data_IF_182281026541
#
_entry.id   IF_182281026541
#
_cell.length_a   1.000
_cell.length_b   1.000
_cell.length_c   1.000
_cell.angle_alpha   90.00
_cell.angle_beta   90.00
_cell.angle_gamma   90.00
#
_symmetry.space_group_name_H-M   'P 1'
#
loop_
_entity.id
_entity.type
_entity.pdbx_description
1 polymer ?
#
# COMPACT_ATOMS: atom_id res chain seq x y z
N UNK A 1 -0.46 30.55 20.03
CA UNK A 1 0.01 30.06 18.47
C UNK A 1 1.57 30.69 18.79
N UNK A 2 2.47 30.07 18.35
CA UNK A 2 3.70 30.90 17.95
C UNK A 2 3.30 31.68 16.66
N UNK A 3 3.62 33.01 16.38
CA UNK A 3 3.39 33.67 15.10
C UNK A 3 4.79 33.63 14.12
N UNK A 4 5.41 32.90 14.93
CA UNK A 4 6.66 32.42 13.52
C UNK A 4 6.63 30.98 13.42
N UNK A 5 5.85 29.98 13.74
CA UNK A 5 5.44 29.12 13.21
C UNK A 5 4.38 29.17 12.23
N UNK A 6 3.08 30.19 12.26
CA UNK A 6 2.71 30.55 11.48
C UNK A 6 2.80 31.00 10.00
N UNK A 7 4.27 31.54 10.55
CA UNK A 7 4.66 32.46 9.27
C UNK A 7 5.27 31.31 8.31
N UNK A 8 6.12 30.52 9.10
CA UNK A 8 6.75 29.49 8.36
C UNK A 8 5.79 28.64 7.29
N UNK A 9 4.68 28.05 8.05
CA UNK A 9 4.10 27.85 7.37
C UNK A 9 2.91 28.02 6.36
N UNK A 10 3.22 29.50 6.45
CA UNK A 10 2.39 30.33 5.44
C UNK A 10 3.48 30.72 4.11
N UNK A 11 4.73 30.68 4.33
CA UNK A 11 5.87 30.74 3.25
C UNK A 11 5.89 29.38 2.41
N UNK A 12 5.66 28.67 3.31
CA UNK A 12 5.66 27.28 2.04
C UNK A 12 4.55 26.99 1.93
N UNK A 13 3.17 27.18 1.87
CA UNK A 13 2.01 27.03 1.21
C UNK A 13 2.01 28.29 -0.29
N UNK A 14 2.12 29.72 0.32
CA UNK A 14 2.89 30.84 -0.85
C UNK A 14 3.68 29.70 -1.70
N UNK A 15 4.73 29.26 -1.70
CA UNK A 15 5.68 29.07 -2.41
C UNK A 15 5.33 27.55 -3.20
N UNK A 16 4.23 26.92 -2.71
CA UNK A 16 3.53 25.56 -3.27
C UNK A 16 2.49 26.33 -4.44
N UNK A 17 1.37 27.05 -3.58
CA UNK A 17 0.77 27.09 -4.22
C UNK A 17 0.65 28.50 -5.58
N UNK A 18 2.23 29.49 -5.42
CA UNK A 18 2.54 29.41 -7.13
C UNK A 18 3.16 28.41 -7.80
N UNK A 19 3.92 27.33 -7.20
CA UNK A 19 4.62 26.34 -8.14
C UNK A 19 3.29 25.52 -8.63
N UNK A 20 1.97 25.17 -8.33
CA UNK A 20 1.07 24.34 -8.01
C UNK A 20 0.16 25.22 -9.03
N UNK A 21 -0.27 26.42 -9.18
CA UNK A 21 -0.82 27.22 -9.55
C UNK A 21 -2.31 26.74 -8.95
N UNK A 22 -2.57 26.47 -7.32
CA UNK A 22 -3.44 26.57 -6.65
C UNK A 22 -4.08 27.57 -6.43
N UNK A 23 -5.66 28.18 -6.82
CA UNK A 23 -6.53 28.92 -7.08
C UNK A 23 -6.92 29.23 -5.52
N UNK A 24 -5.84 29.69 -4.33
CA UNK A 24 -5.99 30.11 -3.41
C UNK A 24 -5.96 31.91 -2.99
N UNK A 25 -6.55 32.37 -2.92
CA UNK A 25 -6.88 34.24 -2.19
C UNK A 25 -5.46 33.85 -1.37
N UNK A 26 -4.75 35.10 -1.04
CA UNK A 26 -4.09 35.62 -0.02
C UNK A 26 -4.71 34.60 1.55
N UNK A 27 -6.33 35.13 1.55
CA UNK A 27 -7.01 35.43 2.86
C UNK A 27 -6.69 33.38 3.44
N UNK A 28 -7.06 32.68 2.06
CA UNK A 28 -7.09 31.11 1.82
C UNK A 28 -5.81 30.74 2.34
N UNK A 29 -4.40 31.06 1.53
CA UNK A 29 -3.59 31.10 2.34
C UNK A 29 -3.23 30.99 3.77
N UNK A 30 -3.58 32.35 4.19
CA UNK A 30 -3.46 32.64 5.64
C UNK A 30 -4.43 31.85 6.37
N UNK A 31 -5.36 31.40 6.17
CA UNK A 31 -6.78 30.33 6.68
C UNK A 31 -5.74 29.14 6.79
N UNK A 32 -5.33 28.29 5.96
CA UNK A 32 -4.89 27.03 5.28
C UNK A 32 -3.13 27.24 6.36
N UNK A 33 -2.47 27.81 6.24
CA UNK A 33 -1.66 28.86 7.87
C UNK A 33 -1.96 28.53 9.19
N UNK A 34 -2.84 29.04 9.23
CA UNK A 34 -3.39 29.03 11.05
C UNK A 34 -3.95 27.29 11.20
N UNK A 35 -4.38 26.65 9.73
CA UNK A 35 -5.41 25.16 10.62
C UNK A 35 -4.02 24.67 10.52
N UNK A 36 -3.13 24.30 9.61
CA UNK A 36 -1.62 23.72 9.88
C UNK A 36 -1.28 24.00 11.30
N UNK A 37 -0.89 25.08 11.91
CA UNK A 37 -0.40 25.56 13.01
C UNK A 37 -1.02 25.03 14.10
N UNK A 38 -2.46 24.86 13.95
CA UNK A 38 -3.25 24.37 14.90
C UNK A 38 -3.31 23.27 15.30
N UNK A 39 -3.16 22.30 14.08
CA UNK A 39 -3.04 20.93 14.37
C UNK A 39 -1.51 20.33 14.09
N UNK A 40 -0.56 20.93 13.85
CA UNK A 40 0.93 20.76 14.15
C UNK A 40 1.60 21.79 14.96
N UNK A 41 1.18 21.51 15.95
CA UNK A 41 2.24 22.29 17.31
C UNK A 41 3.40 21.00 17.38
N UNK A 42 4.60 21.84 16.63
CA UNK A 42 5.34 20.74 16.11
C UNK A 42 6.88 21.54 17.47
N UNK A 43 7.01 20.97 18.15
CA UNK A 43 8.42 20.41 19.15
C UNK A 43 8.88 19.29 19.14
N UNK A 44 9.20 18.53 17.76
CA UNK A 44 10.52 19.26 17.43
C UNK A 44 10.15 19.86 16.12
N UNK A 45 10.53 21.05 15.62
CA UNK A 45 10.28 21.62 14.05
C UNK A 45 10.23 20.81 13.19
N UNK A 46 9.35 20.86 12.25
CA UNK A 46 9.14 20.08 10.89
C UNK A 46 9.81 20.29 10.51
N UNK A 47 10.91 19.85 9.08
CA UNK A 47 11.81 19.41 8.10
C UNK A 47 10.76 20.30 6.40
N UNK A 48 11.36 21.33 6.29
CA UNK A 48 10.73 21.96 4.91
C UNK A 48 9.67 20.74 4.29
N UNK A 49 10.58 19.77 3.70
CA UNK A 49 10.03 18.39 2.82
C UNK A 49 9.03 18.39 3.89
N UNK A 50 8.92 17.90 5.02
CA UNK A 50 7.28 17.31 5.72
C UNK A 50 6.10 18.76 5.53
N UNK A 51 6.90 19.94 5.67
CA UNK A 51 5.94 20.81 5.66
C UNK A 51 5.27 21.13 4.33
N UNK A 52 5.97 20.88 3.33
CA UNK A 52 5.37 21.09 2.06
C UNK A 52 4.41 19.43 1.59
N UNK A 53 5.05 18.55 2.44
CA UNK A 53 3.94 17.26 2.08
C UNK A 53 2.67 17.22 2.61
N UNK A 54 2.79 17.59 3.91
CA UNK A 54 1.78 17.64 4.72
C UNK A 54 1.02 19.07 3.80
N UNK A 55 1.44 20.02 3.65
CA UNK A 55 0.44 21.02 3.18
C UNK A 55 -0.08 20.71 1.99
N UNK A 56 0.75 19.85 0.66
CA UNK A 56 0.19 19.43 -0.61
C UNK A 56 -1.07 18.45 -0.46
N UNK A 57 -0.87 17.43 0.76
CA UNK A 57 -2.21 16.97 1.37
C UNK A 57 -3.33 17.20 1.84
N UNK A 58 -2.69 18.09 3.01
CA UNK A 58 -3.70 18.66 3.18
C UNK A 58 -4.62 19.48 2.63
N UNK A 59 -4.33 20.31 1.71
CA UNK A 59 -5.00 21.20 0.90
C UNK A 59 -5.55 20.55 -0.46
N UNK A 60 -6.10 19.40 -0.66
CA UNK A 60 -6.02 17.84 -1.37
C UNK A 60 -7.10 17.58 -0.72
N UNK A 61 -6.73 16.74 0.47
CA UNK A 61 -7.08 15.52 0.96
C UNK A 61 -8.35 16.53 2.64
N UNK A 62 -7.77 17.05 3.08
CA UNK A 62 -8.52 18.08 3.91
C UNK A 62 -9.70 18.03 4.06
N UNK A 63 -10.46 18.73 3.11
CA UNK A 63 -12.15 19.06 3.25
C UNK A 63 -13.03 18.03 3.20
N UNK A 64 -12.10 16.53 2.01
CA UNK A 64 -12.29 14.91 2.83
C UNK A 64 -12.68 14.74 4.05
N UNK A 65 -11.55 14.79 4.61
CA UNK A 65 -11.08 14.38 6.00
C UNK A 65 -12.06 14.92 6.76
N UNK A 66 -11.82 16.19 6.64
CA UNK A 66 -12.97 17.30 7.73
C UNK A 66 -14.97 16.81 7.77
N UNK A 67 -15.09 16.33 6.30
CA UNK A 67 -16.14 15.83 5.68
C UNK A 67 -16.55 14.29 6.22
N UNK A 68 -15.93 13.14 5.97
CA UNK A 68 -15.57 12.49 6.64
C UNK A 68 -15.65 11.79 8.37
N UNK A 69 -15.03 13.15 9.04
CA UNK A 69 -14.71 13.19 10.59
C UNK A 69 -16.22 13.68 11.29
N UNK A 70 -16.90 14.63 10.44
CA UNK A 70 -18.16 15.17 10.91
C UNK A 70 -19.20 14.11 10.46
N UNK A 71 -19.83 13.26 12.07
CA UNK A 71 -20.84 12.46 11.62
C UNK A 71 -22.67 12.60 11.01
N UNK A 72 -22.28 14.14 10.93
CA UNK A 72 -23.86 14.46 10.37
C UNK A 72 -23.40 15.42 9.15
N UNK A 73 -22.33 14.77 8.17
CA UNK A 73 -21.92 15.17 7.25
C UNK A 73 -22.70 14.03 5.61
N UNK A 74 -23.55 14.58 5.17
CA UNK A 74 -24.37 13.73 4.16
C UNK A 74 -22.86 13.46 3.62
N UNK A 75 -21.92 14.26 2.61
CA UNK A 75 -20.77 14.64 1.98
C UNK A 75 -19.96 13.05 3.18
N UNK A 76 -19.86 13.32 3.54
CA UNK A 76 -18.89 12.36 4.74
C UNK A 76 -19.53 10.67 4.65
N UNK A 77 -20.67 11.04 4.67
CA UNK A 77 -21.42 9.96 4.46
C UNK A 77 -20.81 8.54 3.10
N UNK A 78 -21.37 9.71 1.99
CA UNK A 78 -21.09 9.29 0.67
C UNK A 78 -19.51 9.21 0.58
N UNK A 79 -18.37 9.52 1.02
CA UNK A 79 -17.23 9.01 1.49
C UNK A 79 -16.56 7.96 2.05
N UNK A 80 -17.28 7.81 3.34
CA UNK A 80 -17.49 6.08 4.05
C UNK A 80 -17.62 5.44 3.14
N UNK A 81 -19.29 5.37 2.28
CA UNK A 81 -19.36 4.12 1.42
C UNK A 81 -18.30 4.27 0.22
N UNK A 82 -18.31 5.24 -0.67
CA UNK A 82 -17.28 5.14 -1.47
C UNK A 82 -16.11 4.05 -1.20
N UNK A 83 -15.35 4.48 0.10
CA UNK A 83 -14.16 3.98 0.74
C UNK A 83 -14.62 2.17 1.00
N UNK A 84 -15.68 1.60 1.46
CA UNK A 84 -16.32 0.77 1.85
C UNK A 84 -16.19 -0.34 0.48
N UNK A 85 -16.55 0.76 -0.68
CA UNK A 85 -16.72 -0.10 -1.61
C UNK A 85 -15.49 -0.67 -2.66
N UNK A 86 -14.09 0.39 -2.22
CA UNK A 86 -13.11 0.06 -2.64
C UNK A 86 -12.58 -0.64 -2.16
N UNK A 87 -12.70 -0.94 -0.50
CA UNK A 87 -11.88 -2.50 0.31
C UNK A 87 -12.48 -3.22 0.07
N UNK A 88 -13.63 -3.30 -0.14
CA UNK A 88 -14.17 -4.81 -0.63
C UNK A 88 -13.76 -5.38 -1.91
N UNK A 89 -13.57 -4.18 -3.13
CA UNK A 89 -13.32 -4.93 -4.48
C UNK A 89 -11.68 -4.86 -4.49
N UNK A 90 -11.16 -4.23 -3.62
CA UNK A 90 -9.45 -4.66 -3.39
C UNK A 90 -9.79 -6.14 -2.70
N UNK A 91 -10.30 -6.57 -1.31
CA UNK A 91 -10.31 -7.79 -0.88
C UNK A 91 -10.54 -8.88 -1.55
N UNK A 92 -11.35 -8.63 -3.00
CA UNK A 92 -12.81 -9.67 -3.66
C UNK A 92 -11.11 -10.07 -4.62
N UNK A 93 -10.19 -9.00 -4.89
CA UNK A 93 -9.21 -8.76 -5.87
C UNK A 93 -8.29 -9.68 -5.14
N UNK A 94 -8.01 -9.41 -4.18
CA UNK A 94 -7.38 -10.73 -3.12
C UNK A 94 -7.54 -11.89 -3.06
N UNK A 95 -8.69 -12.17 -3.40
CA UNK A 95 -9.18 -13.60 -3.41
C UNK A 95 -10.07 -14.06 -2.41
N UNK A 96 -10.57 -13.23 -1.76
CA UNK A 96 -11.52 -13.05 -0.73
C UNK A 96 -12.79 -13.45 -1.61
N UNK A 97 -13.91 -14.30 -0.92
CA UNK A 97 -15.20 -14.68 -1.23
C UNK A 97 -15.70 -12.81 -1.23
N UNK A 98 -17.05 -12.79 -1.88
CA UNK A 98 -17.79 -11.31 -1.61
C UNK A 98 -18.85 -11.57 0.22
N UNK A 99 -18.65 -12.56 0.55
CA UNK A 99 -18.96 -12.71 2.20
C UNK A 99 -17.60 -12.51 3.10
N UNK A 100 -16.73 -13.20 2.38
CA UNK A 100 -15.36 -12.78 3.30
C UNK A 100 -14.82 -11.20 3.16
N UNK A 101 -15.34 -10.71 2.33
CA UNK A 101 -14.60 -9.35 2.09
C UNK A 101 -15.77 -8.33 2.78
N UNK A 102 -17.24 -8.61 2.88
CA UNK A 102 -17.81 -7.64 3.53
C UNK A 102 -17.60 -7.92 4.96
N UNK A 103 -17.67 -9.48 5.53
CA UNK A 103 -17.05 -9.51 6.84
C UNK A 103 -15.47 -8.42 7.28
N UNK A 104 -14.66 -8.97 6.30
CA UNK A 104 -13.66 -8.29 6.52
C UNK A 104 -13.36 -6.71 6.67
N UNK A 105 -14.14 -5.88 5.44
CA UNK A 105 -14.83 -4.62 6.02
C UNK A 105 -15.06 -4.21 6.77
N UNK A 106 -16.43 -4.80 7.54
CA UNK A 106 -16.99 -4.65 8.63
C UNK A 106 -15.71 -4.71 10.23
N UNK A 107 -15.34 -5.63 10.16
CA UNK A 107 -14.48 -5.97 11.48
C UNK A 107 -13.50 -4.65 11.11
N UNK A 108 -12.82 -3.92 10.28
CA UNK A 108 -11.87 -3.21 10.55
C UNK A 108 -12.13 -1.80 10.11
N UNK A 109 -13.13 -1.21 9.27
CA UNK A 109 -14.24 -0.14 9.33
C UNK A 109 -14.31 0.96 10.65
N UNK A 110 -14.45 0.49 11.52
CA UNK A 110 -14.36 1.08 13.28
C UNK A 110 -12.96 1.53 13.22
N UNK A 111 -12.04 0.80 13.16
CA UNK A 111 -10.72 0.90 13.31
C UNK A 111 -10.09 1.80 12.30
N UNK A 112 -10.26 2.15 10.98
CA UNK A 112 -10.45 3.25 9.98
C UNK A 112 -10.89 4.27 10.53
N UNK A 113 -12.18 4.48 11.06
CA UNK A 113 -12.72 5.68 10.97
C UNK A 113 -11.77 6.28 12.41
N UNK A 114 -11.68 5.70 13.34
CA UNK A 114 -10.60 5.83 14.73
C UNK A 114 -9.12 6.48 14.02
N UNK A 115 -8.39 6.21 13.28
CA UNK A 115 -6.99 6.43 12.60
C UNK A 115 -7.22 7.78 11.31
N UNK A 116 -8.97 7.83 11.32
CA UNK A 116 -8.32 9.48 10.21
C UNK A 116 -8.64 10.46 11.41
N UNK A 117 -9.46 10.07 11.91
CA UNK A 117 -9.42 11.41 13.37
C UNK A 117 -7.91 11.35 13.74
N UNK A 118 -7.09 10.81 13.47
CA UNK A 118 -5.71 11.48 13.79
C UNK A 118 -4.74 11.31 12.21
N UNK A 119 -5.36 11.15 11.60
CA UNK A 119 -4.58 11.57 9.97
C UNK A 119 -3.81 12.84 10.64
N UNK A 120 -2.25 12.69 9.83
CA UNK A 120 -1.61 13.96 9.89
C UNK A 120 -1.10 14.37 8.49
N UNK A 121 -1.85 14.06 7.46
CA UNK A 121 -1.24 14.39 6.16
C UNK A 121 0.01 13.82 5.64
N UNK A 122 0.96 13.26 6.23
CA UNK A 122 2.38 13.05 6.00
C UNK A 122 2.10 12.15 4.61
N UNK A 123 0.96 11.14 4.36
CA UNK A 123 1.10 10.74 2.80
C UNK A 123 -0.46 11.48 2.69
N UNK A 124 -0.87 11.08 1.16
CA UNK A 124 -2.64 11.08 0.45
C UNK A 124 -3.54 9.93 1.28
N UNK A 125 -4.75 10.67 1.29
CA UNK A 125 -5.62 9.72 2.13
C UNK A 125 -5.87 8.51 1.25
N UNK A 126 -5.45 8.79 -0.03
CA UNK A 126 -5.75 7.23 -0.84
C UNK A 126 -4.62 6.23 -0.55
N UNK A 127 -3.18 6.92 0.15
CA UNK A 127 -2.12 6.05 0.24
C UNK A 127 -2.52 5.83 1.86
N UNK A 128 -2.53 6.63 2.99
CA UNK A 128 -3.28 5.90 4.56
C UNK A 128 -4.05 4.80 4.22
N UNK A 129 -5.29 4.98 3.09
CA UNK A 129 -5.85 3.45 3.10
C UNK A 129 -5.40 2.51 2.82
N UNK A 130 -4.49 2.80 1.47
CA UNK A 130 -4.11 1.40 1.06
C UNK A 130 -2.92 0.74 1.94
N UNK A 131 -2.47 1.59 2.64
CA UNK A 131 -1.76 0.85 4.08
C UNK A 131 -2.56 0.60 5.20
N UNK A 132 -3.65 0.62 5.50
CA UNK A 132 -4.23 0.35 6.61
C UNK A 132 -4.64 -1.11 6.06
N UNK A 133 -5.34 -0.92 4.61
CA UNK A 133 -6.07 -2.37 3.96
C UNK A 133 -4.80 -3.21 4.33
N UNK A 134 -3.94 -3.61 3.52
CA UNK A 134 -2.57 -4.08 3.50
C UNK A 134 -2.48 -4.79 4.71
N UNK A 135 -2.22 -3.98 5.34
CA UNK A 135 -1.95 -4.35 7.24
C UNK A 135 -2.88 -5.23 7.71
N UNK A 136 -4.23 -4.50 7.58
CA UNK A 136 -5.57 -5.43 8.32
C UNK A 136 -5.44 -6.73 7.37
N UNK A 137 -5.55 -6.56 6.40
CA UNK A 137 -5.70 -7.91 4.99
C UNK A 137 -4.73 -8.78 5.92
N UNK A 138 -3.50 -8.30 5.59
CA UNK A 138 -2.36 -9.51 6.25
C UNK A 138 -2.36 -10.26 7.63
N UNK A 139 -3.65 -9.17 7.99
CA UNK A 139 -3.73 -10.07 10.12
C UNK A 139 -5.12 -11.01 9.78
N UNK A 140 -6.08 -10.57 8.89
CA UNK A 140 -7.46 -11.23 8.53
C UNK A 140 -7.02 -12.29 7.86
N UNK A 141 -6.30 -12.65 6.98
CA UNK A 141 -5.37 -13.62 6.55
C UNK A 141 -4.51 -14.09 7.33
N UNK A 142 -4.23 -13.98 8.44
CA UNK A 142 -3.31 -14.86 9.49
C UNK A 142 -4.47 -15.50 10.13
N UNK A 143 -5.54 -14.63 10.87
CA UNK A 143 -6.73 -15.15 11.60
C UNK A 143 -7.39 -16.15 11.14
N UNK A 144 -8.06 -15.99 9.75
CA UNK A 144 -8.72 -16.87 9.10
C UNK A 144 -8.14 -18.16 8.66
N UNK A 145 -6.70 -17.87 8.30
CA UNK A 145 -6.11 -19.72 7.74
C UNK A 145 -5.72 -20.22 8.50
N UNK A 146 -5.84 -19.66 10.42
CA UNK A 146 -5.62 -20.29 11.35
C UNK A 146 -7.06 -21.42 11.48
N UNK A 147 -7.94 -20.41 11.79
CA UNK A 147 -9.34 -20.96 11.73
C UNK A 147 -9.73 -22.33 10.91
N UNK A 148 -9.64 -21.84 9.43
CA UNK A 148 -10.08 -23.12 8.91
C UNK A 148 -8.59 -24.82 8.92
N UNK A 149 -7.94 -24.50 9.16
CA UNK A 149 -6.99 -25.64 10.07
C UNK A 149 -7.72 -26.10 11.07
N UNK A 150 -8.16 -25.04 11.88
CA UNK A 150 -8.51 -25.92 13.15
C UNK A 150 -10.10 -26.76 12.64
N UNK A 151 -11.02 -26.14 11.86
CA UNK A 151 -12.50 -26.13 11.48
C UNK A 151 -12.24 -27.50 11.34
N UNK A 152 -11.17 -27.66 10.65
CA UNK A 152 -10.64 -28.90 9.91
C UNK A 152 -10.54 -30.27 9.95
N UNK A 153 -10.01 -29.78 11.42
CA UNK A 153 -9.36 -30.84 12.38
C UNK A 153 -10.34 -30.96 13.51
N UNK A 154 -11.37 -30.58 13.68
CA UNK A 154 -12.55 -30.60 14.52
C UNK A 154 -13.89 -31.22 13.30
N UNK A 155 -14.10 -31.82 12.78
CA UNK A 155 -14.88 -32.89 11.61
C UNK A 155 -16.31 -32.05 12.07
N UNK A 156 -16.48 -31.43 11.05
CA UNK A 156 -17.97 -31.33 10.63
C UNK A 156 -18.32 -31.67 9.08
N UNK A 157 -18.47 -32.65 8.35
CA UNK A 157 -19.02 -33.04 7.56
C UNK A 157 -20.95 -31.98 6.90
N UNK A 158 -20.92 -31.14 6.56
CA UNK A 158 -21.76 -30.21 6.16
C UNK A 158 -21.39 -29.41 4.73
N UNK A 159 -21.99 -30.30 3.86
CA UNK A 159 -22.06 -29.92 2.73
C UNK A 159 -21.88 -28.53 2.07
N UNK A 160 -20.78 -28.05 1.81
CA UNK A 160 -20.16 -27.31 0.94
C UNK A 160 -19.67 -27.93 -0.29
N UNK A 161 -20.55 -28.22 -1.41
CA UNK A 161 -20.64 -28.17 -2.82
C UNK A 161 -21.40 -27.07 -3.43
N UNK A 162 -20.39 -26.22 -3.53
CA UNK A 162 -20.49 -24.99 -4.50
C UNK A 162 -19.17 -24.05 -4.60
N UNK A 163 -18.39 -23.96 -3.41
CA UNK A 163 -17.56 -23.03 -3.44
C UNK A 163 -15.88 -23.90 -3.05
N UNK A 164 -15.56 -24.55 -2.97
CA UNK A 164 -14.80 -25.82 -2.54
C UNK A 164 -14.17 -25.71 -3.97
N UNK A 165 -14.55 -25.74 -5.38
CA UNK A 165 -13.60 -25.82 -6.70
C UNK A 165 -12.57 -24.40 -6.99
N UNK A 166 -13.52 -23.34 -6.35
CA UNK A 166 -12.30 -21.82 -6.61
C UNK A 166 -11.33 -21.68 -5.17
N UNK A 167 -11.62 -22.75 -4.01
CA UNK A 167 -10.57 -22.69 -3.02
C UNK A 167 -9.23 -23.73 -3.00
N UNK A 168 -9.83 -24.79 -3.69
CA UNK A 168 -8.65 -25.82 -4.38
C UNK A 168 -7.80 -25.01 -5.18
N UNK A 169 -8.33 -24.33 -6.35
CA UNK A 169 -7.48 -24.07 -7.70
C UNK A 169 -6.71 -23.05 -6.89
N UNK A 170 -7.22 -22.20 -6.10
CA UNK A 170 -6.77 -20.85 -5.38
C UNK A 170 -5.38 -21.75 -4.13
N UNK A 171 -5.66 -22.60 -3.79
CA UNK A 171 -4.37 -23.58 -2.73
C UNK A 171 -3.97 -23.78 -3.55
N UNK A 172 -3.55 -24.00 -4.52
CA UNK A 172 -2.81 -24.93 -5.61
C UNK A 172 -2.12 -24.22 -6.43
N UNK A 173 -2.78 -23.01 -6.26
CA UNK A 173 -1.49 -21.83 -6.75
C UNK A 173 -1.41 -20.89 -6.18
N UNK A 174 -1.21 -20.99 -4.62
CA UNK A 174 -0.54 -20.58 -3.93
C UNK A 174 0.90 -21.40 -3.04
N UNK A 175 0.33 -22.59 -3.48
CA UNK A 175 1.31 -23.18 -3.34
C UNK A 175 2.62 -23.45 -4.03
N UNK A 176 2.61 -23.03 -5.58
CA UNK A 176 3.14 -23.26 -7.60
C UNK A 176 4.22 -22.07 -6.85
N UNK A 177 3.27 -20.91 -6.04
CA UNK A 177 3.63 -18.82 -5.92
C UNK A 177 5.06 -20.04 -4.77
N UNK A 178 4.64 -20.35 -4.17
CA UNK A 178 5.82 -20.66 -2.65
C UNK A 178 6.55 -20.98 -2.66
N UNK A 179 6.51 -22.45 -3.79
CA UNK A 179 7.76 -23.29 -4.43
C UNK A 179 8.19 -22.40 -5.72
N UNK A 180 7.92 -21.09 -6.46
CA UNK A 180 8.62 -20.94 -7.25
C UNK A 180 9.83 -19.94 -6.53
N UNK A 181 9.19 -19.44 -5.09
CA UNK A 181 9.52 -18.29 -4.30
C UNK A 181 11.06 -19.08 -3.64
N UNK A 182 10.86 -20.14 -3.08
CA UNK A 182 11.61 -21.22 -2.23
C UNK A 182 12.82 -21.51 -3.39
N UNK A 183 12.35 -21.81 -4.35
CA UNK A 183 13.28 -21.88 -5.75
C UNK A 183 14.05 -21.05 -6.05
N UNK A 184 13.52 -19.82 -6.29
CA UNK A 184 14.32 -18.67 -6.56
C UNK A 184 15.43 -18.36 -5.54
N UNK A 185 14.61 -18.50 -4.23
CA UNK A 185 16.00 -18.11 -2.83
C UNK A 185 16.56 -19.28 -2.76
N UNK A 186 17.05 -20.42 -3.37
CA UNK A 186 17.99 -21.30 -3.28
C UNK A 186 19.08 -21.31 -4.69
N UNK A 187 18.40 -20.92 -5.52
CA UNK A 187 19.38 -20.47 -6.42
C UNK A 187 20.22 -19.21 -6.53
N UNK A 188 19.45 -18.60 -5.83
CA UNK A 188 20.09 -16.93 -5.89
C UNK A 188 20.59 -16.57 -4.59
N UNK A 189 21.60 -15.44 -4.63
CA UNK A 189 22.32 -15.29 -3.43
C UNK A 189 21.29 -13.96 -2.59
N UNK A 190 20.77 -13.76 -1.43
CA UNK A 190 19.72 -13.10 -0.69
C UNK A 190 19.95 -11.32 -1.30
N UNK A 191 21.02 -11.25 -2.02
CA UNK A 191 21.46 -9.88 -2.38
C UNK A 191 21.14 -10.28 -3.91
N UNK A 192 21.17 -10.63 -4.51
CA UNK A 192 20.54 -10.88 -5.99
C UNK A 192 19.06 -11.11 -6.04
N UNK A 193 18.51 -11.93 -4.99
CA UNK A 193 17.17 -11.86 -5.09
C UNK A 193 16.53 -10.74 -4.70
N UNK A 194 17.34 -9.86 -3.47
CA UNK A 194 16.43 -8.53 -3.52
C UNK A 194 16.68 -7.30 -4.33
N UNK A 195 17.69 -7.63 -5.38
CA UNK A 195 17.86 -6.71 -6.71
C UNK A 195 16.64 -7.32 -7.82
N UNK A 196 15.85 -8.20 -7.55
CA UNK A 196 15.16 -8.99 -8.71
C UNK A 196 13.61 -8.32 -8.29
N UNK A 197 14.10 -8.91 -6.74
CA UNK A 197 12.73 -7.78 -5.83
C UNK A 197 12.03 -6.74 -6.04
N UNK A 198 13.09 -6.06 -5.85
CA UNK A 198 12.88 -4.19 -6.21
C UNK A 198 12.13 -4.15 -7.17
N UNK A 199 13.45 -4.87 -8.46
CA UNK A 199 13.20 -3.81 -9.93
C UNK A 199 11.87 -4.75 -10.57
N UNK A 200 11.26 -5.69 -9.67
CA UNK A 200 10.06 -6.74 -10.44
C UNK A 200 9.01 -6.63 -9.77
N UNK A 201 9.12 -6.80 -8.67
CA UNK A 201 8.15 -7.08 -7.76
C UNK A 201 7.36 -5.83 -6.96
N UNK A 202 8.67 -5.29 -6.30
CA UNK A 202 8.21 -3.88 -6.04
C UNK A 202 8.00 -2.67 -7.03
N UNK A 203 6.91 -2.12 -7.05
CA UNK A 203 6.81 -1.39 -8.36
C UNK A 203 7.41 -0.05 -7.98
N UNK A 204 7.69 0.35 -6.88
CA UNK A 204 7.72 1.52 -6.60
C UNK A 204 8.59 2.10 -4.99
N UNK A 205 9.35 2.77 -5.12
CA UNK A 205 10.20 3.21 -3.82
C UNK A 205 9.74 4.63 -3.67
N UNK A 206 10.26 4.84 -2.23
CA UNK A 206 9.74 6.47 -1.56
C UNK A 206 11.37 7.20 -1.25
N UNK A 207 11.75 7.89 -1.98
CA UNK A 207 13.12 8.72 -2.02
C UNK A 207 13.23 9.02 -0.72
N UNK A 208 14.03 8.93 0.28
CA UNK A 208 13.96 8.99 1.84
C UNK A 208 14.34 10.61 1.63
N UNK A 209 15.28 11.16 0.74
CA UNK A 209 15.39 12.86 0.98
C UNK A 209 14.08 13.66 0.44
N UNK A 210 13.55 13.39 -0.72
CA UNK A 210 12.49 14.23 -0.69
C UNK A 210 11.14 13.67 -0.78
N UNK A 211 10.87 11.97 -0.11
CA UNK A 211 9.39 11.79 -0.39
C UNK A 211 8.68 11.29 -1.66
N UNK A 212 9.66 11.67 -2.64
CA UNK A 212 8.67 11.49 -4.13
C UNK A 212 9.04 9.54 -3.70
N UNK A 213 7.36 9.48 -4.90
CA UNK A 213 7.75 8.12 -5.19
C UNK A 213 7.75 8.13 -6.52
N UNK A 214 9.21 7.14 -6.65
CA UNK A 214 9.67 6.69 -7.50
C UNK A 214 9.62 5.18 -8.37
N UNK A 215 9.94 5.05 -9.69
CA UNK A 215 10.29 3.60 -9.90
C UNK A 215 11.47 2.99 -9.42
N UNK A 216 11.40 1.79 -8.89
CA UNK A 216 12.72 1.40 -9.13
C UNK A 216 13.75 1.10 -10.23
N UNK A 217 15.31 2.11 -10.04
CA UNK A 217 15.85 1.72 -11.20
C UNK A 217 17.48 0.81 -10.28
N UNK A 218 18.48 0.71 -11.80
CA UNK A 218 19.46 0.17 -10.78
C UNK A 218 20.32 1.26 -10.32
N UNK A 219 19.90 2.08 -10.52
CA UNK A 219 21.23 3.51 -9.78
C UNK A 219 20.13 3.67 -8.13
N UNK A 220 19.19 3.67 -8.22
CA UNK A 220 18.16 3.75 -6.88
C UNK A 220 18.78 1.91 -6.14
N UNK A 221 18.62 1.43 -6.40
CA UNK A 221 19.23 -0.23 -6.21
C UNK A 221 20.57 -0.42 -5.54
N UNK A 222 21.27 0.36 -6.25
CA UNK A 222 22.81 0.65 -6.32
C UNK A 222 23.23 1.85 -4.88
N UNK A 223 22.33 2.92 -4.47
CA UNK A 223 22.34 3.76 -3.70
C UNK A 223 21.76 2.96 -2.02
N UNK A 224 20.72 1.73 -2.52
CA UNK A 224 19.89 1.25 -1.25
C UNK A 224 21.08 -0.14 -1.01
N UNK A 225 21.71 -0.56 -1.56
CA UNK A 225 22.56 -1.33 -0.91
C UNK A 225 24.72 -0.71 -1.04
N UNK A 226 24.60 -0.02 -1.08
CA UNK A 226 26.13 0.24 -1.04
C UNK A 226 26.44 -0.02 -2.19
N UNK A 227 25.88 -0.17 -3.71
CA UNK A 227 26.86 -1.27 -4.62
C UNK A 227 26.75 0.06 -5.96
N UNK A 228 28.15 -0.10 -6.77
CA UNK A 228 28.00 0.92 -7.80
C UNK A 228 27.26 0.07 -8.86
N UNK A 229 26.58 1.17 -9.43
CA UNK A 229 25.26 1.19 -10.76
C UNK A 229 25.59 -0.50 -11.40
N UNK A 230 27.31 -0.07 -12.20
CA UNK A 230 27.42 -1.26 -13.18
C UNK A 230 27.08 -2.77 -12.63
N UNK A 231 27.62 -2.60 -11.31
CA UNK A 231 27.63 -3.80 -10.24
C UNK A 231 26.42 -4.42 -10.42
N UNK A 232 25.02 -3.67 -9.56
CA UNK A 232 23.63 -3.97 -9.47
C UNK A 232 23.13 -4.52 -10.94
N UNK A 233 23.64 -3.53 -12.16
CA UNK A 233 23.24 -4.36 -13.57
C UNK A 233 23.50 -5.55 -14.02
N UNK A 234 25.46 -5.80 -13.37
CA UNK A 234 25.77 -6.76 -13.81
C UNK A 234 25.15 -8.14 -13.32
N UNK A 235 24.73 -7.63 -11.57
CA UNK A 235 24.14 -9.23 -10.42
C UNK A 235 23.00 -8.83 -11.02
N UNK A 236 22.03 -8.22 -11.43
CA UNK A 236 20.45 -8.79 -12.16
C UNK A 236 20.82 -9.19 -13.43
N UNK A 237 21.32 -9.20 -14.65
CA UNK A 237 21.53 -9.80 -15.61
C UNK A 237 22.02 -11.30 -15.66
N UNK A 238 22.83 -11.47 -14.16
CA UNK A 238 23.50 -12.84 -13.89
C UNK A 238 22.53 -13.64 -13.54
N UNK A 239 21.75 -13.07 -12.40
CA UNK A 239 20.52 -13.55 -11.76
C UNK A 239 19.77 -14.16 -13.22
N UNK A 240 19.21 -13.48 -13.51
CA UNK A 240 18.24 -13.60 -14.54
C UNK A 240 18.62 -14.96 -15.66
N UNK A 241 20.02 -14.94 -15.86
CA UNK A 241 20.44 -16.05 -16.41
C UNK A 241 20.61 -17.08 -16.21
N UNK A 242 20.62 -17.30 -14.36
CA UNK A 242 20.65 -18.56 -13.51
C UNK A 242 19.26 -18.57 -13.68
N UNK A 243 18.18 -17.74 -12.98
CA UNK A 243 17.28 -18.58 -12.97
C UNK A 243 16.19 -18.96 -14.56
N UNK A 244 16.53 -18.32 -15.74
CA UNK A 244 16.73 -18.99 -16.71
C UNK A 244 17.58 -19.91 -17.38
N UNK A 245 18.09 -20.79 -17.01
CA UNK A 245 18.74 -21.46 -17.27
C UNK A 245 18.40 -22.88 -15.89
N UNK A 246 18.01 -22.65 -14.97
CA UNK A 246 17.29 -23.36 -13.72
C UNK A 246 15.75 -24.39 -14.68
N UNK A 247 15.90 -25.51 -14.68
CA UNK A 247 15.30 -26.87 -15.33
C UNK A 247 13.69 -26.64 -14.48
N UNK A 248 14.21 -26.97 -13.45
CA UNK A 248 12.88 -26.71 -12.10
C UNK A 248 11.94 -25.68 -12.14
N UNK A 249 12.96 -24.49 -12.03
CA UNK A 249 12.00 -23.50 -12.02
C UNK A 249 11.15 -22.99 -13.33
N UNK A 250 11.65 -23.51 -14.20
CA UNK A 250 10.76 -23.51 -15.45
C UNK A 250 9.87 -24.36 -16.06
N UNK A 251 9.67 -25.24 -15.17
CA UNK A 251 8.55 -26.52 -14.58
C UNK A 251 7.82 -25.36 -14.06
N UNK A 252 8.11 -25.46 -12.89
CA UNK A 252 6.91 -24.45 -12.09
C UNK A 252 6.61 -23.26 -12.59
N UNK A 253 7.38 -22.08 -13.87
CA UNK A 253 6.41 -21.32 -14.43
C UNK A 253 5.51 -21.41 -15.03
N UNK A 254 5.95 -22.80 -15.96
CA UNK A 254 4.97 -23.14 -16.95
C UNK A 254 3.63 -23.88 -16.29
N UNK A 255 3.96 -24.90 -15.02
CA UNK A 255 2.85 -24.74 -14.19
C UNK A 255 1.88 -24.05 -13.79
N UNK A 256 2.55 -23.17 -13.29
CA UNK A 256 1.61 -21.52 -12.73
C UNK A 256 1.02 -21.19 -14.21
N UNK A 257 1.54 -20.95 -15.27
CA UNK A 257 0.94 -20.60 -16.84
C UNK A 257 -0.32 -20.90 -17.12
N UNK A 258 -0.36 -22.62 -17.26
CA UNK A 258 -1.50 -23.53 -17.55
C UNK A 258 -2.11 -23.14 -16.50
N UNK A 259 -2.28 -22.80 -15.27
CA UNK A 259 -3.39 -23.04 -14.43
C UNK A 259 -3.68 -21.44 -14.31
N UNK A 260 -3.18 -20.35 -14.64
CA UNK A 260 -3.70 -19.26 -14.96
C UNK A 260 -4.57 -18.94 -16.62
N UNK A 261 -3.86 -19.67 -17.22
CA UNK A 261 -5.25 -19.77 -18.41
C UNK A 261 -6.03 -20.53 -18.22
N UNK A 262 -6.45 -21.33 -17.43
CA UNK A 262 -7.24 -22.64 -16.75
C UNK A 262 -8.48 -21.64 -16.30
N UNK A 263 -8.58 -20.66 -15.52
CA UNK A 263 -9.00 -19.79 -14.86
C UNK A 263 -9.95 -18.93 -15.85
N UNK A 264 -9.52 -18.40 -17.01
CA UNK A 264 -9.90 -17.31 -17.95
C UNK A 264 -11.19 -18.13 -18.86
N UNK A 265 -11.08 -19.88 -19.10
CA UNK A 265 -11.84 -20.12 -19.72
C UNK A 265 -13.45 -21.11 -19.46
#
# INVERSE_FOLDING_TARGET
>A
MDQQVVGEWRAVIEAIAQAEAWPLPVDGIAALANALSDRFDSSPPLSLATMRTIATHYYHDGPTVQQMCDSNSPAGAGHWQAWRQRIIRAAQKEGLSPEDAEDFVQQIFPGVQRSLQNFQFKASLTTFFAAIFRRQFAKWLQEHKYRRVVADELGEEVAATSDTVDMASKVEENEIRMLVRQEIQSILRSEDYQILYWYYVEEQTVDPQSGAVAKWTDKAIGERLAMPLNTVTARRKRALARLSSDYRLQQLFRELLLRSQSDES
#
